data_IF_044561179099
#
_entry.id   IF_044561179099
#
_cell.length_a   1.000
_cell.length_b   1.000
_cell.length_c   1.000
_cell.angle_alpha   90.00
_cell.angle_beta   90.00
_cell.angle_gamma   90.00
#
_symmetry.space_group_name_H-M   'P 1'
#
loop_
_entity.id
_entity.type
_entity.pdbx_description
1 polymer ?
#
# COMPACT_ATOMS: atom_id res chain seq x y z
N UNK A 1 15.98 9.66 -12.72
CA UNK A 1 16.96 10.25 -11.94
C UNK A 1 15.67 10.91 -10.54
N UNK A 2 14.78 9.89 -9.74
CA UNK A 2 13.81 10.56 -9.32
C UNK A 2 13.16 9.75 -8.26
N UNK A 3 14.16 9.90 -6.79
CA UNK A 3 13.83 8.58 -5.61
C UNK A 3 14.42 8.65 -4.91
N UNK A 4 15.21 9.68 -4.64
CA UNK A 4 16.33 10.05 -3.79
C UNK A 4 16.25 10.37 -2.17
N UNK A 5 14.89 10.65 -2.00
CA UNK A 5 14.46 11.07 -1.09
C UNK A 5 12.91 11.32 0.04
N UNK A 6 12.31 9.54 -0.59
CA UNK A 6 11.53 10.08 -0.31
C UNK A 6 11.37 8.29 1.01
N UNK A 7 10.96 8.79 2.33
CA UNK A 7 10.79 7.72 3.57
C UNK A 7 9.95 6.18 3.11
N UNK A 8 10.68 5.48 3.27
CA UNK A 8 9.32 4.38 2.50
C UNK A 8 9.48 3.64 3.84
N UNK A 9 8.31 2.91 4.31
CA UNK A 9 8.42 2.38 5.66
C UNK A 9 7.26 0.85 4.81
N UNK A 10 8.27 -0.22 5.00
CA UNK A 10 7.39 -1.48 4.29
C UNK A 10 6.70 -2.08 5.58
N UNK A 11 5.07 -2.19 5.40
CA UNK A 11 4.95 -3.60 6.45
C UNK A 11 4.46 -4.94 6.28
N UNK A 12 4.70 -6.09 6.94
CA UNK A 12 4.01 -7.55 6.36
C UNK A 12 4.20 -8.11 7.94
N UNK A 13 2.89 -9.05 7.98
CA UNK A 13 2.81 -9.82 9.28
C UNK A 13 3.75 -10.40 9.23
N UNK A 14 5.07 -10.59 8.36
CA UNK A 14 6.09 -11.83 8.54
C UNK A 14 7.51 -10.89 8.46
N UNK A 15 8.22 -11.13 8.79
CA UNK A 15 9.51 -10.67 8.78
C UNK A 15 10.42 -10.76 7.65
N UNK A 16 10.67 -9.82 6.70
CA UNK A 16 11.30 -9.31 5.65
C UNK A 16 12.36 -8.77 5.39
N UNK A 17 13.63 -9.61 4.38
CA UNK A 17 14.46 -8.41 4.16
C UNK A 17 13.93 -6.99 2.91
N UNK A 18 14.82 -5.60 3.91
CA UNK A 18 14.26 -4.94 2.67
C UNK A 18 15.41 -4.08 2.23
N UNK A 19 15.39 -3.15 1.31
CA UNK A 19 16.28 -2.36 0.87
C UNK A 19 16.94 -1.57 1.97
N UNK A 20 18.10 -1.14 2.05
CA UNK A 20 18.78 -0.40 3.05
C UNK A 20 18.11 1.11 3.42
N UNK A 21 17.11 1.65 2.41
CA UNK A 21 16.90 2.89 2.26
C UNK A 21 15.05 2.54 3.01
N UNK A 22 14.38 1.05 3.25
CA UNK A 22 13.92 0.92 3.65
C UNK A 22 13.29 0.60 5.25
N UNK A 23 12.38 1.48 5.96
CA UNK A 23 12.15 0.55 7.02
C UNK A 23 11.07 -0.32 7.40
N UNK A 24 11.50 -1.33 7.57
CA UNK A 24 10.63 -2.45 8.15
C UNK A 24 10.30 -2.69 9.46
N UNK A 25 8.26 -2.86 9.71
CA UNK A 25 8.03 -2.66 10.73
C UNK A 25 6.72 -3.94 10.59
N UNK A 26 6.58 -5.07 11.79
CA UNK A 26 5.79 -5.95 11.51
C UNK A 26 4.71 -5.53 11.81
N UNK A 27 3.47 -5.27 10.90
CA UNK A 27 1.97 -4.52 11.09
C UNK A 27 1.34 -5.89 10.25
N UNK A 28 0.11 -5.95 10.76
CA UNK A 28 -1.22 -6.16 10.02
C UNK A 28 -2.10 -5.48 9.78
N UNK A 29 -2.31 -5.07 8.37
CA UNK A 29 -2.89 -4.25 7.70
C UNK A 29 -4.36 -4.16 8.20
N UNK A 30 -4.87 -5.87 8.64
CA UNK A 30 -6.19 -6.47 8.96
C UNK A 30 -6.47 -6.15 10.26
N UNK A 31 -5.20 -5.41 11.32
CA UNK A 31 -5.28 -5.37 12.52
C UNK A 31 -4.49 -4.23 13.24
N UNK A 32 -4.25 -2.71 12.11
CA UNK A 32 -3.40 -2.34 12.06
C UNK A 32 -2.80 -1.46 12.96
N UNK A 33 -1.43 -1.23 13.48
CA UNK A 33 -0.91 0.00 14.26
C UNK A 33 -0.94 1.22 13.22
N UNK A 34 -2.12 2.08 13.84
CA UNK A 34 -2.37 3.40 13.09
C UNK A 34 -1.42 4.04 12.72
N UNK A 35 -0.39 4.21 14.08
CA UNK A 35 0.63 5.21 14.33
C UNK A 35 2.34 4.81 13.49
N UNK A 36 1.80 3.58 13.04
CA UNK A 36 3.25 3.64 11.54
C UNK A 36 2.54 3.96 10.09
N UNK A 37 1.40 4.19 10.36
CA UNK A 37 0.95 4.96 8.93
C UNK A 37 0.58 5.96 8.81
N UNK A 38 0.68 7.11 10.15
CA UNK A 38 0.21 8.33 10.32
C UNK A 38 1.32 9.13 9.74
N UNK A 39 0.98 10.44 9.14
CA UNK A 39 1.95 11.14 8.11
C UNK A 39 2.53 10.70 6.80
N UNK A 40 1.49 9.38 6.54
CA UNK A 40 2.36 9.15 5.05
C UNK A 40 1.58 10.11 4.19
N UNK A 41 2.44 10.34 3.12
CA UNK A 41 1.99 11.12 1.75
C UNK A 41 0.61 9.99 0.95
N UNK A 42 1.51 8.88 1.13
CA UNK A 42 0.14 7.87 0.31
C UNK A 42 0.55 5.98 1.13
N UNK A 43 -0.47 5.11 0.58
CA UNK A 43 -0.26 4.08 1.38
C UNK A 43 -0.28 2.84 -0.03
N UNK A 44 0.54 2.32 0.36
CA UNK A 44 0.57 1.41 -0.93
C UNK A 44 0.95 -0.02 -0.50
N UNK A 45 0.24 -1.21 -1.70
CA UNK A 45 0.04 -2.44 -1.16
C UNK A 45 0.79 -2.89 -2.76
N UNK A 46 1.66 -3.68 -2.63
CA UNK A 46 2.39 -4.70 -3.83
C UNK A 46 1.56 -5.93 -4.00
N UNK A 47 0.84 -6.37 -5.05
CA UNK A 47 0.04 -7.37 -5.58
C UNK A 47 -0.84 -7.84 -4.01
N UNK A 48 -1.55 -6.83 -3.75
CA UNK A 48 -2.98 -6.77 -3.16
C UNK A 48 -3.88 -7.73 -3.02
N UNK A 49 -4.19 -8.48 -2.56
CA UNK A 49 -5.07 -9.69 -2.95
C UNK A 49 -6.56 -9.03 -2.37
N UNK A 50 -7.31 -9.92 -2.98
CA UNK A 50 -8.70 -8.68 -2.40
C UNK A 50 -9.61 -8.82 -1.48
N UNK A 51 -9.00 -9.84 -0.34
CA UNK A 51 -9.50 -9.83 1.35
C UNK A 51 -8.69 -8.54 1.33
N UNK A 52 -7.38 -7.98 0.94
CA UNK A 52 -6.64 -7.24 2.19
C UNK A 52 -7.21 -5.72 1.33
N UNK A 53 -8.00 -5.46 0.28
CA UNK A 53 -7.78 -4.41 -0.41
C UNK A 53 -8.91 -2.81 0.23
N UNK A 54 -9.90 -3.69 0.89
CA UNK A 54 -10.73 -2.99 1.78
C UNK A 54 -10.13 -2.09 3.17
N UNK A 55 -8.78 -3.48 4.28
CA UNK A 55 -8.17 -3.06 5.14
C UNK A 55 -7.46 -2.08 4.46
N UNK A 56 -6.82 -1.80 3.66
CA UNK A 56 -5.89 -1.01 3.09
C UNK A 56 -6.48 0.82 2.58
N UNK A 57 -7.29 -0.08 2.16
CA UNK A 57 -8.64 1.72 1.88
C UNK A 57 -8.96 2.00 3.40
N UNK A 58 -9.16 1.31 4.36
CA UNK A 58 -9.59 2.02 5.58
C UNK A 58 -8.57 2.56 6.67
N UNK A 59 -7.68 1.66 6.15
CA UNK A 59 -6.07 2.70 6.84
C UNK A 59 -5.69 3.84 6.16
N UNK A 60 -6.11 4.07 4.74
CA UNK A 60 -5.44 5.21 4.18
C UNK A 60 -6.73 5.87 4.29
N UNK A 61 -7.99 5.58 4.62
CA UNK A 61 -9.07 6.83 4.94
C UNK A 61 -9.07 7.02 6.52
N UNK A 62 -8.46 6.09 7.32
CA UNK A 62 -8.14 6.64 8.68
C UNK A 62 -6.80 7.70 9.11
N UNK A 63 -6.26 7.60 8.23
CA UNK A 63 -4.80 8.57 7.89
C UNK A 63 -5.05 9.74 7.34
N UNK A 64 -6.32 9.69 6.40
CA UNK A 64 -6.43 10.98 5.33
C UNK A 64 -5.07 10.95 3.95
N UNK A 65 -4.98 9.45 3.79
CA UNK A 65 -4.10 9.66 2.93
C UNK A 65 -4.37 8.95 1.36
N UNK A 66 -3.72 9.24 0.59
CA UNK A 66 -4.17 8.48 -0.79
C UNK A 66 -3.66 6.70 -0.56
N UNK A 67 -4.69 6.11 -1.36
CA UNK A 67 -4.29 4.54 -0.95
C UNK A 67 -3.79 3.96 -2.49
N UNK A 68 -3.02 3.21 -3.03
CA UNK A 68 -3.17 2.97 -4.08
C UNK A 68 -2.37 1.40 -3.80
N UNK A 69 -2.74 0.59 -4.74
CA UNK A 69 -2.00 -1.22 -5.13
C UNK A 69 -2.11 -1.16 -6.19
N UNK A 70 -0.92 -2.77 -6.63
CA UNK A 70 -0.85 -3.42 -7.57
C UNK A 70 -1.92 -4.41 -7.38
N UNK A 71 -2.54 -5.53 -8.40
CA UNK A 71 -3.13 -6.69 -7.90
C UNK A 71 -1.60 -7.45 -8.53
N UNK A 72 -2.16 -9.26 -7.98
CA UNK A 72 -1.41 -9.95 -8.50
C UNK A 72 -2.21 -10.65 -9.45
N UNK A 73 -1.48 -10.99 -10.79
CA UNK A 73 -2.44 -11.46 -11.73
C UNK A 73 -3.72 -11.01 -12.29
N UNK A 74 -4.53 -12.11 -12.28
CA UNK A 74 -5.85 -11.35 -12.32
C UNK A 74 -6.71 -11.57 -11.67
N UNK A 75 -6.41 -11.38 -10.00
CA UNK A 75 -6.87 -10.86 -8.86
C UNK A 75 -7.87 -9.41 -9.30
N UNK A 76 -9.60 -9.61 -8.94
CA UNK A 76 -10.14 -8.17 -9.18
C UNK A 76 -9.73 -7.30 -8.39
N UNK A 77 -10.24 -6.14 -8.35
CA UNK A 77 -10.46 -4.62 -7.72
C UNK A 77 -12.00 -4.97 -6.78
N UNK A 78 -12.24 -4.85 -5.51
CA UNK A 78 -13.01 -4.93 -4.84
C UNK A 78 -13.28 -3.62 -4.15
N UNK A 79 -12.73 -3.00 -4.08
CA UNK A 79 -13.06 -1.27 -3.48
C UNK A 79 -13.34 -0.46 -5.08
N UNK A 80 -13.82 0.67 -5.02
CA UNK A 80 -14.04 1.94 -5.67
C UNK A 80 -12.81 1.96 -6.14
N UNK A 81 -11.77 2.00 -7.09
CA UNK A 81 -10.87 2.27 -7.53
C UNK A 81 -10.36 2.64 -9.15
N UNK A 82 -9.89 3.87 -9.82
CA UNK A 82 -9.18 3.81 -10.78
C UNK A 82 -8.07 2.66 -11.49
N UNK A 83 -7.72 2.45 -12.74
CA UNK A 83 -6.86 1.91 -12.74
C UNK A 83 -5.99 2.92 -13.54
N UNK A 84 -4.57 3.19 -13.79
CA UNK A 84 -3.59 3.50 -14.25
C UNK A 84 -2.41 2.60 -14.48
N UNK A 85 -2.20 2.53 -15.94
CA UNK A 85 -1.18 1.97 -16.20
C UNK A 85 0.19 1.78 -16.33
N UNK A 86 0.99 1.11 -15.79
CA UNK A 86 2.46 1.38 -15.44
C UNK A 86 3.07 0.67 -16.71
N UNK A 87 4.49 0.57 -16.97
CA UNK A 87 5.16 0.35 -17.47
C UNK A 87 5.16 -1.62 -17.67
N UNK A 88 5.02 -1.88 -16.69
CA UNK A 88 4.74 -3.64 -16.25
C UNK A 88 3.82 -3.95 -15.58
N UNK A 89 3.00 -3.32 -15.02
CA UNK A 89 2.05 -3.12 -14.17
C UNK A 89 0.65 -2.55 -14.11
N UNK A 90 -0.62 -2.40 -13.71
CA UNK A 90 -1.59 -1.73 -13.45
C UNK A 90 -1.44 -1.12 -12.04
N UNK A 91 -1.46 0.24 -11.38
CA UNK A 91 -1.50 0.69 -10.33
C UNK A 91 -3.26 1.18 -10.18
N UNK A 92 -3.97 0.56 -8.99
CA UNK A 92 -5.11 1.06 -8.65
C UNK A 92 -5.26 2.64 -8.00
N UNK A 93 -6.20 3.36 -8.19
CA UNK A 93 -6.36 4.18 -7.25
C UNK A 93 -7.34 4.21 -6.62
N UNK A 94 -7.45 4.48 -5.07
CA UNK A 94 -8.72 4.45 -4.71
C UNK A 94 -9.56 6.00 -4.90
N UNK A 95 -10.95 5.69 -5.53
CA UNK A 95 -11.30 6.81 -5.69
C UNK A 95 -11.75 7.66 -4.36
N UNK A 96 -11.33 8.43 -4.14
CA UNK A 96 -11.67 9.26 -2.84
C UNK A 96 -12.20 10.65 -2.75
#
# INVERSE_FOLDING_TARGET
TGGRDCRVVATDVHERSVPGAVRFVRDDVTDPDLSVYRGADAVYALNCPPELQRPLADVAEAVGTDCLFTTLGGDPTVVDAAPEALSHDTLFRLNT
#
